data_IF_128036778357
#
_entry.id   IF_128036778357
#
_cell.length_a   1.000
_cell.length_b   1.000
_cell.length_c   1.000
_cell.angle_alpha   90.00
_cell.angle_beta   90.00
_cell.angle_gamma   90.00
#
_symmetry.space_group_name_H-M   'P 1'
#
loop_
_entity.id
_entity.type
_entity.pdbx_description
1 polymer ?
#
# COMPACT_ATOMS: atom_id res chain seq x y z
N UNK A 1 42.81 -12.82 22.71
CA UNK A 1 42.07 -10.98 22.14
C UNK A 1 41.74 -10.77 21.08
N UNK A 2 42.94 -10.13 20.04
CA UNK A 2 43.03 -9.53 19.47
C UNK A 2 41.74 -10.25 17.91
N UNK A 3 42.07 -11.24 17.99
CA UNK A 3 41.08 -12.13 16.62
C UNK A 3 39.70 -11.76 17.15
N UNK A 4 39.26 -12.56 18.48
CA UNK A 4 37.69 -12.07 18.99
C UNK A 4 36.91 -10.49 19.04
N UNK A 5 37.70 -9.61 19.03
CA UNK A 5 37.65 -8.03 18.57
C UNK A 5 37.54 -7.70 17.42
N UNK A 6 38.73 -8.49 16.35
CA UNK A 6 37.85 -8.06 15.00
C UNK A 6 37.02 -8.92 14.20
N UNK A 7 36.68 -10.02 14.89
CA UNK A 7 35.14 -11.22 14.34
C UNK A 7 34.09 -10.08 15.10
N UNK A 8 34.32 -9.57 16.25
CA UNK A 8 33.16 -8.32 16.71
C UNK A 8 32.68 -6.93 15.59
N UNK A 9 33.75 -6.72 15.44
CA UNK A 9 33.67 -5.37 14.32
C UNK A 9 33.58 -5.69 13.49
N UNK A 10 33.99 -6.41 12.89
CA UNK A 10 33.51 -7.00 11.39
C UNK A 10 31.99 -7.30 11.36
N UNK A 11 31.53 -7.80 12.40
CA UNK A 11 29.97 -8.56 12.40
C UNK A 11 29.12 -7.38 12.66
N UNK A 12 29.70 -6.60 13.45
CA UNK A 12 28.77 -4.88 13.79
C UNK A 12 29.15 -4.14 12.48
N UNK A 13 30.05 -4.06 11.81
CA UNK A 13 30.20 -3.04 10.66
C UNK A 13 29.24 -3.74 9.41
N UNK A 14 29.25 -5.11 9.52
CA UNK A 14 28.11 -5.44 8.64
C UNK A 14 27.01 -5.34 8.64
N UNK A 15 26.13 -5.39 9.74
CA UNK A 15 24.80 -4.78 10.25
C UNK A 15 24.89 -3.52 9.93
N UNK A 16 26.04 -2.78 10.49
CA UNK A 16 25.59 -1.01 10.53
C UNK A 16 25.21 -0.47 8.45
N UNK A 17 26.40 -1.24 7.39
CA UNK A 17 26.22 -1.70 6.23
C UNK A 17 24.84 -1.77 5.82
N UNK A 18 24.82 -3.01 6.10
CA UNK A 18 23.17 -3.61 5.85
C UNK A 18 21.98 -2.31 6.25
N UNK A 19 22.01 -1.89 7.11
CA UNK A 19 20.85 -1.27 7.74
C UNK A 19 20.85 0.61 6.73
N UNK A 20 22.21 0.53 6.43
CA UNK A 20 22.20 2.29 5.69
C UNK A 20 21.56 1.59 4.17
N UNK A 21 22.20 0.23 4.01
CA UNK A 21 21.34 -0.08 2.52
C UNK A 21 19.96 -0.22 2.39
N UNK A 22 19.29 -0.51 3.56
CA UNK A 22 17.81 -0.71 3.56
C UNK A 22 17.44 0.72 4.05
N UNK A 23 17.50 1.38 4.46
CA UNK A 23 17.40 3.14 4.94
C UNK A 23 17.40 3.86 3.69
N UNK A 24 18.33 3.51 2.72
CA UNK A 24 18.63 4.43 1.26
C UNK A 24 17.44 3.50 0.47
N UNK A 25 17.10 2.67 -0.07
CA UNK A 25 16.15 1.58 -0.84
C UNK A 25 14.96 2.55 -0.49
N UNK A 26 14.64 2.57 1.17
CA UNK A 26 12.99 2.81 1.90
C UNK A 26 13.38 4.21 1.22
N UNK A 27 14.08 4.97 1.32
CA UNK A 27 13.95 6.85 0.72
C UNK A 27 14.09 6.64 -0.66
N UNK A 28 14.50 5.52 -1.50
CA UNK A 28 14.28 5.94 -2.76
C UNK A 28 12.77 5.93 -3.38
N UNK A 29 12.73 5.00 -2.48
CA UNK A 29 11.31 4.19 -2.44
C UNK A 29 9.69 5.47 -2.57
N UNK A 30 9.97 6.24 -1.10
CA UNK A 30 9.00 7.19 -1.03
C UNK A 30 9.13 8.39 -1.79
N UNK A 31 10.85 8.65 -2.30
CA UNK A 31 10.52 9.28 -3.57
C UNK A 31 10.04 9.46 -4.89
N UNK A 32 10.15 7.78 -4.95
CA UNK A 32 9.63 7.26 -6.27
C UNK A 32 8.13 7.47 -5.43
N UNK A 33 7.43 7.33 -4.84
CA UNK A 33 6.34 7.68 -4.79
C UNK A 33 5.49 9.29 -4.28
N UNK A 34 6.40 9.57 -3.79
CA UNK A 34 5.96 11.35 -4.07
C UNK A 34 6.00 11.67 -5.39
N UNK A 35 6.77 11.45 -5.94
CA UNK A 35 6.63 11.87 -7.59
C UNK A 35 5.52 11.39 -8.21
N UNK A 36 5.12 10.15 -8.37
CA UNK A 36 3.73 9.21 -8.71
C UNK A 36 2.58 10.20 -8.32
N UNK A 37 2.78 10.66 -6.65
CA UNK A 37 1.46 11.03 -6.19
C UNK A 37 1.46 12.63 -6.97
N UNK A 38 2.56 13.69 -7.06
CA UNK A 38 2.70 14.34 -8.06
C UNK A 38 1.92 14.44 -9.48
N UNK A 39 2.26 13.64 -10.14
CA UNK A 39 1.71 13.50 -11.16
C UNK A 39 0.66 13.10 -11.27
N UNK A 40 0.15 12.23 -10.44
CA UNK A 40 -1.83 12.08 -10.32
C UNK A 40 -1.81 13.04 -10.08
N UNK A 41 -2.03 13.39 -9.08
CA UNK A 41 -2.59 15.08 -8.64
C UNK A 41 -3.23 16.29 -9.92
N UNK A 42 -2.03 15.91 -10.64
CA UNK A 42 -2.45 17.03 -11.91
C UNK A 42 -3.49 16.07 -13.09
N UNK A 43 -3.26 15.21 -12.76
CA UNK A 43 -3.60 13.98 -14.43
C UNK A 43 -5.16 13.16 -14.03
N UNK A 44 -4.96 13.50 -12.78
CA UNK A 44 -6.51 11.84 -12.21
C UNK A 44 -7.08 12.32 -10.81
N UNK A 45 -6.41 13.36 -10.26
CA UNK A 45 -7.35 14.18 -9.11
C UNK A 45 -7.11 13.22 -8.12
N UNK A 46 -5.99 13.30 -6.68
CA UNK A 46 -6.05 12.49 -6.19
C UNK A 46 -6.66 12.84 -5.33
N UNK A 47 -7.84 12.06 -4.12
CA UNK A 47 -8.84 12.35 -3.06
C UNK A 47 -7.68 12.18 -1.80
N UNK A 48 -7.24 10.33 -2.27
CA UNK A 48 -6.61 10.10 -0.61
C UNK A 48 -5.85 9.34 -1.31
N UNK A 49 -4.50 8.75 -0.35
CA UNK A 49 -3.79 7.98 -0.09
C UNK A 49 -2.93 7.06 0.98
N UNK A 50 -2.55 5.90 0.90
CA UNK A 50 -1.83 5.37 1.88
C UNK A 50 -0.97 4.52 1.19
N UNK A 51 0.17 3.76 2.31
CA UNK A 51 1.11 3.06 2.21
C UNK A 51 0.85 1.92 2.90
N UNK A 52 1.15 0.96 2.16
CA UNK A 52 0.56 -0.61 3.05
C UNK A 52 1.23 -1.82 2.64
N UNK A 53 2.19 -2.35 3.22
CA UNK A 53 3.05 -3.98 2.83
C UNK A 53 1.71 -4.89 2.66
N UNK A 54 1.73 -4.89 1.42
CA UNK A 54 0.33 -5.54 0.70
C UNK A 54 1.07 -7.28 0.78
N UNK A 55 2.07 -7.67 0.51
CA UNK A 55 2.86 -9.38 0.07
C UNK A 55 3.64 -9.18 1.59
N UNK A 56 4.00 -8.58 2.19
CA UNK A 56 4.53 -8.72 3.86
C UNK A 56 6.20 -9.05 3.41
N UNK A 57 6.74 -8.71 2.48
CA UNK A 57 8.15 -8.18 2.38
C UNK A 57 8.80 -7.18 2.69
N UNK A 58 8.26 -6.32 3.79
CA UNK A 58 9.11 -5.00 4.01
C UNK A 58 9.17 -3.90 3.13
N UNK A 59 8.38 -4.32 2.22
CA UNK A 59 8.34 -3.02 1.05
C UNK A 59 7.33 -2.52 0.90
N UNK A 60 6.65 -1.07 1.68
CA UNK A 60 5.19 -1.01 1.74
C UNK A 60 4.82 -0.51 0.27
N UNK A 61 3.79 -1.22 -0.46
CA UNK A 61 3.42 -0.36 -1.38
C UNK A 61 2.43 0.26 -1.11
N UNK A 62 2.44 1.49 -2.99
CA UNK A 62 1.55 2.56 -2.50
C UNK A 62 0.02 2.50 -3.17
N UNK A 63 -1.01 3.08 -2.10
CA UNK A 63 -2.48 2.46 -3.12
C UNK A 63 -2.90 4.05 -2.93
N UNK A 64 -3.13 4.34 -4.22
CA UNK A 64 -3.63 5.82 -4.38
C UNK A 64 -5.34 5.86 -4.26
N UNK A 65 -6.11 6.68 -3.98
CA UNK A 65 -7.69 6.67 -3.89
C UNK A 65 -7.21 8.41 -5.50
N UNK A 66 -8.27 8.14 -6.75
CA UNK A 66 -8.01 9.24 -7.74
C UNK A 66 -9.25 9.17 -8.28
N UNK A 67 -10.26 10.16 -8.51
CA UNK A 67 -11.30 10.73 -8.91
C UNK A 67 -11.61 12.03 -8.66
N UNK A 68 -12.84 12.57 -9.21
CA UNK A 68 -13.81 13.72 -8.48
C UNK A 68 -14.89 13.24 -7.69
N UNK A 69 -15.45 12.22 -7.76
CA UNK A 69 -16.76 11.98 -7.34
C UNK A 69 -16.70 10.15 -6.90
N UNK A 70 -17.87 9.95 -6.04
CA UNK A 70 -17.96 8.98 -5.82
C UNK A 70 -17.98 7.81 -7.04
N UNK A 71 -18.88 8.10 -8.46
CA UNK A 71 -18.58 7.07 -9.85
C UNK A 71 -17.66 7.18 -10.27
N UNK A 72 -16.50 7.88 -10.35
CA UNK A 72 -15.58 7.86 -11.02
C UNK A 72 -14.03 7.69 -9.99
N UNK A 73 -14.22 7.46 -8.93
CA UNK A 73 -13.30 6.83 -7.57
C UNK A 73 -12.49 5.53 -8.23
N UNK A 74 -11.31 5.52 -8.18
CA UNK A 74 -10.39 4.45 -8.68
C UNK A 74 -9.49 4.18 -7.63
N UNK A 75 -9.06 3.21 -7.07
CA UNK A 75 -7.94 2.71 -6.63
C UNK A 75 -6.63 2.08 -7.22
N UNK A 76 -5.77 2.69 -7.69
CA UNK A 76 -4.75 2.80 -7.94
C UNK A 76 -3.38 1.92 -7.81
N UNK A 77 -3.01 0.95 -7.48
CA UNK A 77 -1.65 -0.05 -6.79
C UNK A 77 -0.62 -0.09 -7.41
N UNK A 78 0.69 0.76 -6.23
CA UNK A 78 1.70 0.84 -6.61
C UNK A 78 2.89 -0.18 -6.18
N UNK A 79 4.21 -0.84 -6.84
CA UNK A 79 4.92 -1.09 -6.44
C UNK A 79 5.77 0.00 -6.38
N UNK A 80 7.41 0.16 -5.85
CA UNK A 80 8.51 0.65 -6.58
C UNK A 80 9.72 -0.74 -6.43
N UNK A 81 10.22 -0.45 -7.38
CA UNK A 81 11.65 -1.35 -7.47
C UNK A 81 12.70 -0.62 -7.92
N UNK A 82 13.87 -0.91 -7.34
CA UNK A 82 15.32 0.09 -7.63
C UNK A 82 14.85 1.38 -7.92
N UNK A 83 13.71 2.44 -6.78
CA UNK A 83 13.25 3.50 -7.20
C UNK A 83 12.34 3.66 -8.18
N UNK A 84 11.87 2.79 -9.44
CA UNK A 84 11.44 2.99 -10.21
C UNK A 84 9.37 2.55 -9.50
N UNK A 85 8.32 3.11 -10.08
CA UNK A 85 7.35 2.99 -9.98
C UNK A 85 6.87 1.73 -11.10
N UNK A 86 6.19 0.43 -10.19
CA UNK A 86 5.70 -0.59 -11.27
C UNK A 86 4.32 -0.47 -11.02
N UNK A 87 3.38 -0.19 -11.76
CA UNK A 87 2.00 -0.09 -11.87
C UNK A 87 1.50 -1.63 -11.79
N UNK A 88 1.06 -2.01 -10.48
CA UNK A 88 0.22 -3.11 -10.36
C UNK A 88 -0.88 -3.49 -10.84
N UNK A 89 -2.07 -2.32 -10.88
CA UNK A 89 -3.47 -2.78 -11.45
C UNK A 89 -4.44 -1.60 -10.62
N UNK A 90 -5.57 -1.60 -11.08
CA UNK A 90 -6.46 -0.69 -10.31
C UNK A 90 -7.85 -1.60 -9.88
N UNK A 91 -8.58 -0.95 -9.20
CA UNK A 91 -9.70 -1.57 -8.71
C UNK A 91 -10.48 0.05 -8.78
N UNK A 92 -11.72 -0.42 -8.92
CA UNK A 92 -13.16 0.58 -8.45
C UNK A 92 -13.31 0.97 -7.15
N UNK A 93 -12.80 2.03 -6.70
CA UNK A 93 -13.11 2.95 -5.35
C UNK A 93 -14.21 3.47 -5.06
N UNK A 94 -15.22 3.37 -6.04
CA UNK A 94 -16.49 4.21 -5.67
C UNK A 94 -17.37 3.12 -4.50
N UNK A 95 -17.71 3.57 -3.55
CA UNK A 95 -18.87 3.01 -2.41
C UNK A 95 -17.81 1.87 -2.11
N UNK A 96 -16.14 1.91 -1.73
CA UNK A 96 -15.50 0.92 -1.74
C UNK A 96 -14.56 1.40 -0.33
N UNK A 97 -14.15 0.49 0.36
CA UNK A 97 -13.30 0.75 0.88
C UNK A 97 -12.08 -0.47 1.31
N UNK A 98 -10.78 0.01 1.57
CA UNK A 98 -9.56 -1.00 1.86
C UNK A 98 -9.69 -1.15 3.15
N UNK A 99 -9.51 -2.48 4.11
CA UNK A 99 -9.23 -3.14 4.73
C UNK A 99 -7.88 -3.99 5.22
N UNK A 100 -7.68 -4.31 6.17
CA UNK A 100 -6.47 -5.16 6.51
C UNK A 100 -6.77 -6.46 6.33
N UNK A 101 -5.53 -6.96 5.50
CA UNK A 101 -5.65 -8.41 5.47
C UNK A 101 -4.30 -8.96 6.68
N UNK A 102 -4.78 -9.80 6.91
CA UNK A 102 -3.38 -10.53 8.11
C UNK A 102 -2.27 -11.23 7.09
N UNK A 103 -2.91 -11.72 6.19
CA UNK A 103 -2.49 -12.41 4.99
C UNK A 103 -2.10 -11.79 3.91
N UNK A 104 -1.24 -12.29 2.60
CA UNK A 104 -0.50 -11.60 1.55
C UNK A 104 -2.29 -11.14 1.17
N UNK A 105 -2.14 -9.59 1.00
CA UNK A 105 -3.23 -8.57 0.34
C UNK A 105 -3.43 -7.36 0.77
N UNK A 106 -4.69 -6.99 0.04
CA UNK A 106 -5.60 -6.06 1.00
C UNK A 106 -7.31 -6.49 0.45
N UNK A 107 -8.03 -6.22 1.45
CA UNK A 107 -9.37 -6.65 1.37
C UNK A 107 -9.67 -4.94 0.80
N UNK A 108 -10.45 -5.38 -0.30
CA UNK A 108 -11.45 -4.17 -1.17
C UNK A 108 -12.77 -4.67 -0.77
N UNK A 109 -13.60 -3.98 0.03
CA UNK A 109 -14.85 -4.19 0.11
C UNK A 109 -15.67 -2.79 -0.79
N UNK A 110 -16.85 -3.49 -1.48
CA UNK A 110 -17.34 -2.57 -1.60
C UNK A 110 -19.11 -2.79 -1.79
N UNK A 111 -19.76 -1.65 -1.23
CA UNK A 111 -21.42 -1.65 -1.12
C UNK A 111 -22.02 -1.01 -1.66
N UNK A 112 -22.63 -1.37 -2.65
CA UNK A 112 -23.50 -0.47 -3.40
C UNK A 112 -24.85 -0.56 -4.19
N UNK A 113 -25.93 -0.10 -3.95
CA UNK A 113 -27.34 -0.64 -5.05
C UNK A 113 -27.95 -1.96 -4.49
N UNK A 114 -27.65 -2.30 -3.04
CA UNK A 114 -28.26 -3.39 -2.74
C UNK A 114 -27.20 -4.86 -2.58
N UNK A 115 -26.24 -4.30 -3.06
CA UNK A 115 -25.17 -5.65 -3.63
C UNK A 115 -23.79 -5.26 -2.52
N UNK A 116 -23.11 -6.43 -1.89
CA UNK A 116 -22.06 -6.29 -1.69
C UNK A 116 -21.05 -6.89 -2.19
N UNK A 117 -19.78 -6.66 -2.00
CA UNK A 117 -18.63 -7.28 -2.77
C UNK A 117 -17.56 -7.32 -2.05
N UNK A 118 -16.29 -8.63 -1.53
CA UNK A 118 -15.65 -8.41 -0.73
C UNK A 118 -14.21 -9.01 -1.94
N UNK A 119 -13.19 -8.69 -2.37
CA UNK A 119 -12.50 -8.92 -2.71
C UNK A 119 -11.25 -9.41 -1.84
N UNK A 120 -10.00 -10.31 -1.61
CA UNK A 120 -8.68 -10.05 -1.63
C UNK A 120 -7.65 -9.94 -2.68
N UNK A 121 -7.10 -8.71 -2.70
CA UNK A 121 -6.41 -8.09 -3.82
C UNK A 121 -4.83 -8.68 -3.38
N UNK A 122 -4.08 -9.47 -3.71
CA UNK A 122 -3.10 -9.29 -3.61
C UNK A 122 -2.06 -9.24 -4.64
N UNK A 123 -0.22 -9.20 -4.33
CA UNK A 123 0.72 -8.92 -4.98
C UNK A 123 0.91 -10.48 -5.47
N UNK A 124 1.20 -10.01 -7.33
CA UNK A 124 1.47 -11.63 -7.79
C UNK A 124 2.93 -11.07 -8.85
N UNK A 125 4.04 -10.94 -8.45
CA UNK A 125 4.76 -10.44 -9.33
C UNK A 125 4.53 -8.32 -9.51
N UNK A 126 4.37 -8.47 -10.74
CA UNK A 126 4.06 -6.75 -11.12
C UNK A 126 2.85 -6.75 -11.02
N UNK A 127 1.85 -7.45 -10.88
CA UNK A 127 0.55 -7.26 -11.43
C UNK A 127 -0.57 -7.70 -9.73
N UNK A 128 -1.57 -7.26 -9.90
CA UNK A 128 -2.88 -7.62 -8.89
C UNK A 128 -3.48 -8.98 -9.62
N UNK A 129 -3.60 -9.85 -8.30
CA UNK A 129 -4.62 -11.30 -7.96
C UNK A 129 -5.19 -11.07 -7.24
N UNK A 130 -6.56 -10.18 -7.96
CA UNK A 130 -7.94 -10.54 -7.16
C UNK A 130 -8.40 -11.76 -6.71
N UNK A 131 -9.13 -11.81 -5.19
CA UNK A 131 -9.78 -13.17 -5.67
C UNK A 131 -11.41 -13.06 -4.77
N UNK A 132 -12.03 -12.94 -5.57
CA UNK A 132 -12.79 -12.94 -4.93
C UNK A 132 -13.91 -13.80 -3.52
N UNK A 133 -13.72 -13.28 -2.53
CA UNK A 133 -14.18 -13.97 -1.61
C UNK A 133 -16.06 -14.17 -1.39
N UNK A 134 -16.79 -12.85 -1.56
CA UNK A 134 -18.46 -13.10 -1.69
C UNK A 134 -18.82 -11.91 -2.53
N UNK A 135 -20.07 -12.08 -3.19
CA UNK A 135 -20.49 -11.28 -3.97
C UNK A 135 -21.90 -11.66 -3.66
N UNK A 136 -22.69 -10.82 -2.59
CA UNK A 136 -24.54 -11.08 -2.38
C UNK A 136 -25.43 -9.91 -2.53
N UNK A 137 -26.65 -10.22 -2.53
CA UNK A 137 -27.25 -9.18 -2.21
C UNK A 137 -27.40 -9.30 -0.76
N UNK A 138 -27.89 -7.75 -0.49
CA UNK A 138 -28.03 -7.24 1.53
C UNK A 138 -28.95 -6.22 1.13
N UNK A 139 -29.80 -6.61 2.33
CA UNK A 139 -30.40 -4.98 2.68
C UNK A 139 -30.77 -4.73 3.78
N UNK A 140 -28.92 -4.87 4.51
CA UNK A 140 -28.05 -3.92 5.59
C UNK A 140 -26.96 -4.17 5.11
N UNK A 141 -25.62 -3.64 5.25
CA UNK A 141 -24.95 -3.65 5.17
C UNK A 141 -23.76 -3.58 6.32
N UNK A 142 -22.91 -4.45 6.26
CA UNK A 142 -21.78 -5.06 7.26
C UNK A 142 -20.63 -4.75 6.68
N UNK A 143 -19.75 -3.21 7.34
CA UNK A 143 -18.70 -2.90 7.02
C UNK A 143 -17.78 -3.80 7.76
N UNK A 144 -16.40 -4.84 7.03
CA UNK A 144 -15.35 -5.39 7.76
C UNK A 144 -14.52 -4.25 9.02
N UNK A 145 -13.98 -5.01 10.00
CA UNK A 145 -13.04 -4.59 11.22
C UNK A 145 -12.07 -4.40 10.27
N UNK A 146 -11.45 -3.21 10.99
CA UNK A 146 -9.96 -2.79 10.72
C UNK A 146 -9.55 -2.43 9.10
N UNK A 147 -10.00 -1.01 9.12
CA UNK A 147 -10.23 0.23 8.06
C UNK A 147 -8.54 0.14 7.76
N UNK A 148 -8.26 0.16 6.70
CA UNK A 148 -6.58 0.97 6.17
C UNK A 148 -6.98 2.33 6.05
N UNK A 149 -6.80 3.32 7.09
CA UNK A 149 -6.83 4.96 6.80
C UNK A 149 -6.48 5.18 5.59
N UNK A 150 -6.25 6.10 4.84
CA UNK A 150 -5.94 6.86 3.62
C UNK A 150 -6.22 8.41 4.27
N UNK A 151 -5.15 9.18 3.67
CA UNK A 151 -4.61 10.77 3.56
C UNK A 151 -4.83 11.37 2.89
N UNK A 152 -5.38 12.54 2.97
CA UNK A 152 -5.15 13.82 1.84
C UNK A 152 -4.32 14.51 1.95
N UNK A 153 -3.42 14.93 3.22
CA UNK A 153 -2.24 15.46 3.05
C UNK A 153 -1.09 14.69 3.49
N UNK A 154 -0.07 15.66 2.43
CA UNK A 154 1.01 14.91 2.67
C UNK A 154 2.07 15.74 3.45
N UNK A 155 1.76 15.31 4.84
CA UNK A 155 2.39 15.80 5.71
C UNK A 155 3.98 14.17 6.15
N UNK A 156 4.52 14.98 4.90
CA UNK A 156 5.64 13.54 5.39
C UNK A 156 5.97 12.25 5.61
N UNK A 157 4.75 11.63 5.55
CA UNK A 157 4.48 10.02 5.79
C UNK A 157 5.03 9.97 7.39
N UNK A 158 4.53 10.57 8.31
CA UNK A 158 4.41 10.50 9.55
C UNK A 158 3.72 9.31 9.88
N UNK A 159 4.56 7.87 9.75
CA UNK A 159 3.81 7.01 10.79
C UNK A 159 2.65 7.46 11.86
N UNK A 160 1.62 7.19 11.35
CA UNK A 160 0.87 7.09 12.76
C UNK A 160 -0.15 5.62 13.10
N UNK A 161 0.80 4.32 13.09
CA UNK A 161 0.78 3.51 13.76
C UNK A 161 1.06 3.73 14.73
N UNK A 162 0.32 3.89 15.92
CA UNK A 162 -0.13 3.45 17.35
C UNK A 162 -1.09 4.75 17.57
N UNK A 163 -2.33 3.97 18.10
CA UNK A 163 -2.92 4.00 19.68
C UNK A 163 -3.77 2.87 19.79
#
# INVERSE_FOLDING_TARGET
>A
MKKFLCVVMSVVMFALMSSVNAFAIQDDVYKAYANELSWLNKTSSVEEYCVYDMNKDGIKELIVKTGTCEADYVYRFYSCEYGKIITLGTFSGGSAGLYECNANGVFVYSAHMGYETLYRVSKNGHKLSPYKLFSREVYDYHEPKQPIYMTSTWDGMTYSGLY
#
